data_IF_187825982740
#
_entry.id   IF_187825982740
#
_cell.length_a   1.000
_cell.length_b   1.000
_cell.length_c   1.000
_cell.angle_alpha   90.00
_cell.angle_beta   90.00
_cell.angle_gamma   90.00
#
_symmetry.space_group_name_H-M   'P 1'
#
loop_
_entity.id
_entity.type
_entity.pdbx_description
1 polymer ?
#
# COMPACT_ATOMS: atom_id res chain seq x y z
N UNK A 1 20.28 13.14 -12.22
CA UNK A 1 19.01 13.58 -12.37
C UNK A 1 18.18 13.11 -11.33
N UNK A 2 16.95 13.70 -10.87
CA UNK A 2 15.89 12.86 -9.70
C UNK A 2 14.53 12.61 -10.18
N UNK A 3 13.92 11.35 -9.83
CA UNK A 3 12.64 10.56 -9.83
C UNK A 3 11.87 10.86 -8.80
N UNK A 4 10.60 11.33 -8.91
CA UNK A 4 9.37 11.58 -8.37
C UNK A 4 8.89 9.58 -8.08
N UNK A 5 9.24 9.11 -6.87
CA UNK A 5 8.00 8.25 -6.45
C UNK A 5 6.79 8.64 -6.10
N UNK A 6 5.78 8.10 -6.11
CA UNK A 6 4.88 8.28 -5.19
C UNK A 6 4.32 7.11 -4.84
N UNK A 7 4.13 6.90 -3.30
CA UNK A 7 3.42 5.50 -2.82
C UNK A 7 2.22 5.81 -2.04
N UNK A 8 1.16 5.28 -2.41
CA UNK A 8 -0.37 5.28 -1.85
C UNK A 8 -0.48 4.25 -0.83
N UNK A 9 -1.51 4.69 -0.21
CA UNK A 9 -1.67 3.80 0.92
C UNK A 9 -3.02 3.39 0.68
N UNK A 10 -3.47 1.77 1.46
CA UNK A 10 -4.23 1.42 1.36
C UNK A 10 -5.81 1.73 0.46
N UNK A 11 -5.68 0.95 -0.35
CA UNK A 11 -6.96 1.33 -1.37
C UNK A 11 -8.07 0.86 -1.00
N UNK A 12 -9.48 1.81 -0.46
CA UNK A 12 -10.40 0.67 0.10
C UNK A 12 -11.44 0.72 -0.74
N UNK A 13 -11.53 -0.37 -0.80
CA UNK A 13 -13.10 -0.75 -1.58
C UNK A 13 -13.09 0.20 -2.84
N UNK A 14 -14.67 0.57 -3.78
CA UNK A 14 -14.95 1.14 -4.64
C UNK A 14 -14.45 2.46 -4.24
N UNK A 15 -15.09 3.32 -3.33
CA UNK A 15 -14.47 4.74 -3.29
C UNK A 15 -12.74 4.90 -3.35
N UNK A 16 -11.91 4.17 -2.67
CA UNK A 16 -10.36 3.93 -3.20
C UNK A 16 -10.45 3.87 -4.86
N UNK A 17 -10.99 3.10 -5.42
CA UNK A 17 -10.44 2.97 -6.72
C UNK A 17 -11.06 3.90 -7.65
N UNK A 18 -12.09 4.81 -7.14
CA UNK A 18 -12.65 5.73 -7.92
C UNK A 18 -11.88 7.02 -7.55
N UNK A 19 -11.14 7.14 -6.58
CA UNK A 19 -10.33 8.43 -6.39
C UNK A 19 -9.07 7.77 -7.16
N UNK A 20 -8.60 6.81 -7.47
CA UNK A 20 -7.60 6.56 -8.12
C UNK A 20 -7.43 6.75 -9.31
N UNK A 21 -8.51 6.34 -9.86
CA UNK A 21 -9.21 6.24 -11.54
C UNK A 21 -9.72 8.26 -11.93
N UNK A 22 -10.13 8.82 -10.67
CA UNK A 22 -10.32 10.22 -11.23
C UNK A 22 -9.19 11.16 -10.93
N UNK A 23 -8.28 11.03 -9.73
CA UNK A 23 -7.40 12.00 -9.63
C UNK A 23 -6.09 11.32 -10.42
N UNK A 24 -5.79 9.76 -9.98
CA UNK A 24 -4.08 9.52 -9.82
C UNK A 24 -3.49 9.96 -11.45
N UNK A 25 -4.27 10.02 -12.68
CA UNK A 25 -3.71 10.12 -14.41
C UNK A 25 -3.25 11.60 -14.11
N UNK A 26 -3.92 12.84 -13.70
CA UNK A 26 -3.95 14.09 -14.04
C UNK A 26 -2.87 14.33 -12.72
N UNK A 27 -2.95 13.57 -11.57
CA UNK A 27 -1.59 13.42 -10.40
C UNK A 27 0.03 13.77 -10.78
N UNK A 28 0.40 12.09 -11.63
CA UNK A 28 1.18 11.69 -12.35
C UNK A 28 1.23 12.80 -13.05
N UNK A 29 0.69 13.47 -13.87
CA UNK A 29 1.30 14.40 -15.26
C UNK A 29 1.86 15.72 -14.46
N UNK A 30 0.55 16.50 -13.40
CA UNK A 30 0.86 17.72 -12.75
C UNK A 30 2.37 17.57 -11.93
N UNK A 31 2.78 16.32 -11.28
CA UNK A 31 3.51 16.76 -10.46
C UNK A 31 4.93 15.65 -10.76
N UNK A 32 4.91 15.51 -12.28
CA UNK A 32 5.86 14.47 -12.97
C UNK A 32 5.91 13.36 -12.11
N UNK A 33 5.02 12.22 -11.98
CA UNK A 33 5.68 11.31 -11.04
C UNK A 33 5.90 10.20 -11.85
N UNK A 34 7.24 9.73 -11.88
CA UNK A 34 7.88 8.30 -12.56
C UNK A 34 7.74 7.21 -12.31
N UNK A 35 7.24 6.47 -11.17
CA UNK A 35 6.81 5.46 -10.29
C UNK A 35 5.55 5.79 -9.16
N UNK A 36 4.72 4.91 -9.65
CA UNK A 36 3.08 4.74 -8.81
C UNK A 36 3.56 3.28 -7.79
N UNK A 37 3.22 3.40 -6.73
CA UNK A 37 3.56 1.85 -5.89
C UNK A 37 1.95 2.39 -4.73
N UNK A 38 1.22 1.45 -5.02
CA UNK A 38 -0.32 1.48 -4.48
C UNK A 38 -0.46 0.11 -3.27
N UNK A 39 -0.90 0.38 -2.40
CA UNK A 39 -1.78 -1.04 -1.63
C UNK A 39 -2.84 -1.52 -2.25
N UNK A 40 -3.04 -2.32 -2.44
CA UNK A 40 -4.04 -2.38 -2.92
C UNK A 40 -4.89 -3.93 -2.10
N UNK A 41 -4.56 -3.84 -1.08
CA UNK A 41 -5.19 -5.47 -0.24
C UNK A 41 -6.09 -5.52 -0.01
N UNK A 42 -6.99 -4.27 0.38
CA UNK A 42 -8.70 -3.57 0.37
C UNK A 42 -9.44 -3.40 -0.72
N UNK A 43 -8.48 -3.27 -1.78
CA UNK A 43 -9.53 -2.96 -2.85
C UNK A 43 -10.58 -3.66 -3.53
N UNK A 44 -10.84 -4.96 -3.37
CA UNK A 44 -12.24 -5.69 -3.19
C UNK A 44 -12.83 -5.71 -2.05
N UNK A 45 -13.95 -4.55 -2.26
CA UNK A 45 -14.83 -4.54 -1.04
C UNK A 45 -14.15 -4.85 0.58
N UNK A 46 -13.23 -3.95 0.32
CA UNK A 46 -12.71 -3.64 1.64
C UNK A 46 -11.50 -5.27 2.16
N UNK A 47 -11.60 -5.44 1.17
CA UNK A 47 -10.68 -7.01 2.11
C UNK A 47 -10.21 -7.75 0.73
N UNK A 48 -9.32 -8.00 0.17
CA UNK A 48 -8.93 -8.48 -0.70
C UNK A 48 -8.07 -7.77 -2.51
N UNK A 49 -8.15 -8.24 -3.52
CA UNK A 49 -7.70 -7.71 -5.02
C UNK A 49 -8.69 -9.08 -5.78
N UNK A 50 -9.09 -8.51 -6.85
CA UNK A 50 -9.43 -9.54 -7.65
C UNK A 50 -8.66 -8.89 -9.25
N UNK A 51 -8.43 -9.93 -10.11
CA UNK A 51 -8.07 -9.68 -11.64
C UNK A 51 -8.53 -8.41 -12.21
N UNK A 52 -9.48 -8.19 -12.26
CA UNK A 52 -10.66 -7.31 -12.76
C UNK A 52 -9.91 -5.97 -12.41
N UNK A 53 -9.86 -5.82 -11.09
CA UNK A 53 -9.63 -4.70 -10.05
C UNK A 53 -7.87 -3.90 -10.43
N UNK A 54 -7.05 -4.89 -10.36
CA UNK A 54 -6.31 -4.75 -10.53
C UNK A 54 -5.68 -4.26 -11.94
N UNK A 55 -6.11 -4.84 -12.96
CA UNK A 55 -5.73 -4.42 -14.27
C UNK A 55 -6.52 -2.62 -14.59
N UNK A 56 -7.33 -2.51 -13.85
CA UNK A 56 -8.34 -1.12 -13.71
C UNK A 56 -6.98 -0.51 -13.14
N UNK A 57 -6.41 -0.82 -11.95
CA UNK A 57 -5.28 -0.02 -11.12
C UNK A 57 -4.31 0.60 -12.17
N UNK A 58 -3.36 -0.67 -12.95
CA UNK A 58 -2.64 -0.81 -13.95
C UNK A 58 -3.03 0.50 -14.65
N UNK A 59 -3.68 0.47 -15.28
CA UNK A 59 -4.91 1.39 -16.37
C UNK A 59 -5.20 2.60 -15.65
N UNK A 60 -4.85 3.00 -14.61
CA UNK A 60 -5.01 4.75 -13.86
C UNK A 60 -3.71 4.87 -13.90
N UNK A 61 -2.57 3.94 -14.21
CA UNK A 61 -1.15 4.66 -13.91
C UNK A 61 -0.54 3.87 -12.36
N UNK A 62 -0.64 3.06 -12.02
CA UNK A 62 -0.22 2.65 -10.93
C UNK A 62 0.63 1.35 -11.52
N UNK A 63 2.12 1.44 -10.78
CA UNK A 63 2.90 0.76 -11.70
C UNK A 63 3.29 -0.74 -11.04
N UNK A 64 3.38 -0.69 -9.56
CA UNK A 64 3.66 -1.50 -8.65
C UNK A 64 2.14 -1.87 -7.73
N UNK A 65 1.62 -2.76 -7.00
CA UNK A 65 0.42 -2.77 -6.30
C UNK A 65 1.53 -4.08 -5.10
N UNK A 66 1.26 -3.39 -3.87
CA UNK A 66 1.43 -4.07 -2.89
C UNK A 66 0.41 -4.74 -1.87
N UNK A 67 0.61 -5.48 -1.02
CA UNK A 67 -0.49 -6.46 -0.13
C UNK A 67 -0.21 -6.39 0.82
N UNK A 68 -1.09 -7.11 2.11
CA UNK A 68 -0.95 -7.22 3.59
C UNK A 68 -1.34 -8.27 4.18
N UNK A 69 -2.11 -8.43 5.10
CA UNK A 69 -2.28 -9.61 5.55
C UNK A 69 -3.88 -9.86 4.86
N UNK A 70 -4.42 -8.91 3.89
CA UNK A 70 -5.38 -9.20 3.00
C UNK A 70 -5.17 -10.08 1.65
N UNK A 71 -3.90 -10.70 1.82
CA UNK A 71 -3.65 -11.02 0.36
C UNK A 71 -4.06 -11.89 -0.05
N UNK A 72 -4.37 -13.04 0.47
CA UNK A 72 -5.04 -14.31 -0.39
C UNK A 72 -6.86 -14.51 0.62
N UNK A 73 -7.69 -13.12 0.42
CA UNK A 73 -8.64 -13.09 0.69
C UNK A 73 -9.83 -13.31 -0.52
N UNK A 74 -9.06 -12.99 -1.54
CA UNK A 74 -9.98 -13.35 -2.55
C UNK A 74 -8.74 -14.42 -3.46
N UNK A 75 -9.77 -15.67 -3.88
CA UNK A 75 -8.95 -16.79 -4.62
C UNK A 75 -8.52 -16.66 -5.79
N UNK A 76 -9.22 -15.50 -6.84
CA UNK A 76 -8.45 -15.00 -7.95
C UNK A 76 -7.52 -14.35 -8.07
N UNK A 77 -6.88 -13.71 -6.84
CA UNK A 77 -5.56 -13.16 -6.67
C UNK A 77 -3.81 -14.03 -6.98
N UNK A 78 -4.50 -15.59 -6.35
CA UNK A 78 -3.31 -16.21 -6.92
C UNK A 78 -2.57 -16.49 -7.84
N UNK A 79 -3.42 -16.77 -8.91
CA UNK A 79 -3.18 -16.59 -10.62
C UNK A 79 -2.08 -15.16 -10.89
N UNK A 80 -2.76 -14.07 -10.21
CA UNK A 80 -1.66 -12.92 -10.58
C UNK A 80 -0.68 -13.12 -9.80
N UNK A 81 -0.59 -13.09 -8.66
CA UNK A 81 0.69 -13.33 -7.72
C UNK A 81 1.88 -14.27 -8.41
N UNK A 82 1.70 -15.56 -9.02
CA UNK A 82 1.91 -16.56 -9.81
C UNK A 82 2.73 -15.78 -11.30
N UNK A 83 2.08 -15.02 -12.08
CA UNK A 83 2.22 -14.61 -13.43
C UNK A 83 2.48 -12.90 -13.32
N UNK A 84 2.10 -12.35 -12.67
CA UNK A 84 2.55 -10.89 -12.58
C UNK A 84 3.30 -10.46 -11.96
N UNK A 85 4.66 -9.66 -12.44
CA UNK A 85 5.88 -8.72 -12.14
C UNK A 85 5.38 -7.81 -11.50
N UNK A 86 3.81 -7.28 -11.20
CA UNK A 86 3.54 -5.50 -11.01
C UNK A 86 2.74 -6.19 -9.49
N UNK A 87 2.60 -7.31 -8.93
CA UNK A 87 2.13 -7.60 -7.82
C UNK A 87 2.78 -8.31 -7.34
N UNK A 88 3.16 -8.03 -5.23
CA UNK A 88 3.90 -8.26 -4.55
C UNK A 88 3.07 -8.85 -3.68
N UNK A 89 3.81 -9.34 -2.35
CA UNK A 89 3.22 -9.60 -1.12
C UNK A 89 4.05 -9.86 0.09
N UNK A 90 3.75 -9.14 1.33
CA UNK A 90 4.86 -9.87 2.42
C UNK A 90 6.20 -10.72 1.83
N UNK A 91 6.75 -10.63 2.57
CA UNK A 91 8.03 -11.17 1.74
C UNK A 91 8.18 -12.38 2.93
N UNK A 92 7.55 -11.94 4.06
CA UNK A 92 7.90 -12.34 5.18
C UNK A 92 6.56 -13.74 5.46
N UNK A 93 5.32 -13.98 4.69
CA UNK A 93 4.71 -15.19 4.70
C UNK A 93 5.84 -16.13 4.23
N UNK A 94 4.97 -17.01 5.12
CA UNK A 94 6.14 -18.87 4.49
C UNK A 94 6.53 -18.76 3.68
N UNK A 95 7.62 -19.69 3.51
CA UNK A 95 8.24 -20.02 2.32
C UNK A 95 7.69 -20.48 1.26
N UNK A 96 6.60 -21.74 1.40
CA UNK A 96 5.72 -21.97 -0.11
C UNK A 96 4.70 -20.85 -0.29
N UNK A 97 4.08 -20.02 0.52
CA UNK A 97 3.29 -19.21 -0.04
C UNK A 97 3.22 -18.25 -1.87
N UNK A 98 2.30 -18.59 -2.30
CA UNK A 98 2.59 -17.93 -3.51
C UNK A 98 2.61 -16.78 -3.58
N UNK A 99 3.03 -15.80 -4.61
CA UNK A 99 3.58 -14.82 -4.62
C UNK A 99 4.96 -14.29 -4.35
N UNK A 100 5.65 -13.16 -4.94
CA UNK A 100 7.15 -12.86 -4.04
C UNK A 100 7.02 -11.68 -3.82
N UNK A 101 7.87 -11.27 -2.94
CA UNK A 101 8.40 -10.60 -1.48
C UNK A 101 8.68 -8.92 -2.48
N UNK A 102 9.48 -9.06 -3.29
CA UNK A 102 9.84 -8.20 -4.33
C UNK A 102 10.05 -8.43 -5.64
N UNK A 103 9.89 -7.10 -6.47
CA UNK A 103 9.72 -6.72 -7.89
C UNK A 103 10.72 -5.83 -8.38
N UNK A 104 11.04 -5.80 -9.37
CA UNK A 104 11.62 -5.03 -10.25
C UNK A 104 10.99 -3.95 -11.11
N UNK A 105 10.87 -2.81 -11.41
CA UNK A 105 9.88 -1.85 -12.23
C UNK A 105 10.77 -0.85 -12.71
N UNK A 106 10.16 -0.33 -13.31
CA UNK A 106 11.10 0.83 -14.27
C UNK A 106 10.40 1.90 -14.63
N UNK A 107 10.90 2.94 -14.39
CA UNK A 107 10.33 4.55 -14.75
C UNK A 107 10.08 4.73 -16.20
N UNK A 108 9.39 5.54 -16.85
CA UNK A 108 9.41 5.91 -17.66
C UNK A 108 10.89 6.56 -18.58
N UNK A 109 11.94 7.06 -17.72
CA UNK A 109 13.27 7.54 -18.14
C UNK A 109 13.86 6.12 -18.06
N UNK A 110 13.65 5.05 -17.76
CA UNK A 110 14.44 3.78 -17.57
C UNK A 110 14.85 3.56 -16.33
N UNK A 111 15.06 4.00 -15.60
CA UNK A 111 15.56 4.11 -14.34
C UNK A 111 14.91 2.66 -13.34
N UNK A 112 15.78 1.62 -13.09
CA UNK A 112 15.47 0.57 -12.65
C UNK A 112 14.97 1.10 -10.79
N UNK A 113 13.37 0.46 -10.71
CA UNK A 113 13.24 1.00 -8.89
C UNK A 113 13.23 -0.55 -8.52
N UNK A 114 13.42 -1.25 -7.32
CA UNK A 114 13.50 -2.09 -6.76
C UNK A 114 11.57 -1.92 -5.71
N UNK A 115 11.02 -2.20 -5.51
CA UNK A 115 9.99 -2.43 -4.71
C UNK A 115 9.57 -3.83 -3.77
N UNK A 116 9.61 -3.37 -2.79
CA UNK A 116 10.09 -4.85 -1.72
C UNK A 116 8.74 -4.34 -0.77
N UNK A 117 8.30 -5.67 0.13
CA UNK A 117 7.33 -5.24 1.14
C UNK A 117 7.68 -6.65 1.85
N UNK A 118 7.37 -6.15 3.38
CA UNK A 118 7.20 -6.89 4.28
C UNK A 118 5.73 -6.60 5.39
N UNK A 119 5.90 -7.63 6.17
CA UNK A 119 4.88 -7.20 7.21
C UNK A 119 4.89 -7.27 8.87
N UNK A 120 4.31 -6.27 9.43
CA UNK A 120 4.96 -6.58 10.98
C UNK A 120 4.40 -7.55 11.57
N UNK A 121 4.86 -8.06 13.11
CA UNK A 121 4.16 -8.60 13.86
C UNK A 121 3.38 -8.46 15.05
N UNK A 122 3.65 -7.23 15.62
CA UNK A 122 2.87 -6.87 16.85
C UNK A 122 1.60 -6.23 16.42
N UNK A 123 0.55 -7.41 16.99
CA UNK A 123 -1.08 -7.42 16.96
C UNK A 123 -1.18 -7.55 15.48
N UNK A 124 -0.29 -8.17 14.95
CA UNK A 124 -0.81 -9.47 13.49
C UNK A 124 -0.44 -10.79 13.66
N UNK A 125 -0.85 -11.29 12.33
CA UNK A 125 -0.72 -12.60 12.39
C UNK A 125 0.40 -13.00 12.62
N UNK A 126 1.00 -14.05 13.40
CA UNK A 126 2.62 -14.86 13.15
C UNK A 126 2.92 -15.05 12.19
N UNK A 127 3.94 -14.56 11.53
CA UNK A 127 4.40 -14.59 10.51
C UNK A 127 6.01 -14.57 10.98
N UNK A 128 7.17 -14.59 9.83
CA UNK A 128 8.35 -14.70 9.99
C UNK A 128 9.04 -13.08 10.42
N UNK A 129 9.88 -13.34 10.95
CA UNK A 129 10.66 -11.65 11.30
C UNK A 129 10.50 -10.92 10.18
N UNK A 130 10.39 -9.83 10.22
CA UNK A 130 10.27 -8.77 8.91
C UNK A 130 12.02 -8.35 8.66
N UNK A 131 12.86 -8.40 9.79
CA UNK A 131 13.86 -8.14 9.91
C UNK A 131 15.07 -8.44 8.92
N UNK A 132 15.43 -10.09 9.32
CA UNK A 132 16.23 -11.01 8.24
C UNK A 132 15.40 -11.44 7.18
N UNK A 133 14.15 -10.82 7.02
CA UNK A 133 13.61 -11.69 5.50
C UNK A 133 14.03 -10.00 4.84
N UNK A 134 13.95 -8.67 5.09
CA UNK A 134 14.20 -7.96 4.65
C UNK A 134 15.61 -7.76 4.03
N UNK A 135 16.47 -8.01 4.93
CA UNK A 135 18.18 -8.17 4.67
C UNK A 135 18.31 -9.05 3.47
N UNK A 136 17.80 -10.32 3.31
CA UNK A 136 17.66 -11.40 2.71
C UNK A 136 17.34 -11.19 1.00
N UNK A 137 15.62 -10.19 1.22
CA UNK A 137 15.51 -9.55 -0.25
C UNK A 137 16.45 -8.87 -0.65
N UNK A 138 17.01 -7.72 0.14
CA UNK A 138 18.20 -6.41 -0.45
C UNK A 138 19.30 -7.13 -0.67
N UNK A 139 19.71 -8.56 -0.45
CA UNK A 139 20.97 -8.75 -0.72
C UNK A 139 20.43 -9.53 -2.15
N UNK A 140 19.14 -9.92 -2.38
CA UNK A 140 18.65 -10.53 -3.96
C UNK A 140 18.68 -9.26 -4.95
N UNK A 141 18.55 -8.17 -4.67
CA UNK A 141 18.51 -7.05 -5.31
C UNK A 141 19.67 -6.76 -6.45
N UNK A 142 19.65 -6.52 -7.46
CA UNK A 142 20.95 -6.41 -8.18
C UNK A 142 21.78 -5.14 -7.16
N UNK A 143 22.99 -4.84 -7.17
CA UNK A 143 23.69 -3.97 -6.76
C UNK A 143 23.55 -2.93 -7.71
N UNK A 144 23.43 -2.42 -8.69
CA UNK A 144 23.47 -1.45 -9.66
C UNK A 144 21.89 -0.54 -9.80
N UNK A 145 20.85 -1.17 -9.23
CA UNK A 145 19.88 -1.14 -8.32
C UNK A 145 19.49 0.04 -7.23
N UNK A 146 19.74 1.16 -7.53
CA UNK A 146 19.89 2.06 -6.11
C UNK A 146 18.50 2.22 -5.96
N UNK A 147 18.05 2.71 -6.43
CA UNK A 147 16.77 3.06 -5.91
C UNK A 147 16.02 2.18 -5.50
N UNK A 148 15.49 1.86 -4.07
CA UNK A 148 14.85 1.11 -3.41
C UNK A 148 13.31 1.35 -2.78
N UNK A 149 12.48 1.09 -2.81
CA UNK A 149 11.08 0.91 -2.30
C UNK A 149 10.65 0.34 -1.36
N UNK A 150 10.27 0.46 0.09
CA UNK A 150 9.76 -0.62 0.78
C UNK A 150 8.27 0.00 1.48
N UNK A 151 7.27 -0.64 0.96
CA UNK A 151 6.41 -1.33 2.08
C UNK A 151 6.07 -1.92 3.18
N UNK A 152 6.22 -1.32 4.21
CA UNK A 152 6.10 -1.34 5.58
C UNK A 152 4.50 -1.73 6.33
N UNK A 153 3.74 -2.96 5.50
CA UNK A 153 2.81 -3.18 6.08
C UNK A 153 2.62 -3.89 7.31
N UNK A 154 2.18 -2.62 8.70
CA UNK A 154 2.29 -3.44 10.13
C UNK A 154 1.57 -2.35 11.01
N UNK A 155 0.72 -2.78 12.18
CA UNK A 155 -0.23 -2.45 12.82
C UNK A 155 1.02 -1.33 13.97
N UNK A 156 1.82 -1.79 14.61
CA UNK A 156 2.26 -1.19 15.64
C UNK A 156 3.44 0.07 15.39
N UNK A 157 2.87 1.54 15.85
CA UNK A 157 4.31 2.69 15.31
C UNK A 157 5.86 2.45 15.80
N UNK A 158 5.76 1.55 16.87
CA UNK A 158 7.14 1.55 17.34
C UNK A 158 7.99 0.84 16.23
N UNK A 159 6.88 -0.36 16.14
CA UNK A 159 7.73 -1.54 14.88
C UNK A 159 7.88 -0.66 13.44
N UNK A 160 6.79 0.22 13.11
CA UNK A 160 7.42 0.86 11.82
C UNK A 160 8.42 1.96 11.81
N UNK A 161 8.12 2.61 13.35
CA UNK A 161 9.67 3.70 13.68
C UNK A 161 11.14 3.04 13.16
N UNK A 162 11.12 1.76 13.99
CA UNK A 162 12.07 0.81 14.09
C UNK A 162 12.50 0.38 13.11
N UNK A 163 11.64 0.39 11.81
CA UNK A 163 11.99 -0.48 10.85
C UNK A 163 12.69 0.78 9.74
N UNK A 164 11.73 2.06 9.61
CA UNK A 164 12.74 2.78 8.94
C UNK A 164 13.91 3.39 9.60
N UNK A 165 14.09 3.33 11.16
CA UNK A 165 15.66 3.63 11.54
C UNK A 165 16.67 2.42 11.23
N UNK A 166 15.96 1.04 10.95
CA UNK A 166 16.69 -0.28 10.43
C UNK A 166 17.72 -0.02 9.03
N UNK A 167 16.60 0.29 8.63
CA UNK A 167 16.64 0.51 6.46
C UNK A 167 16.86 2.22 6.60
N UNK A 168 17.59 3.13 7.53
CA UNK A 168 18.20 4.06 7.33
C UNK A 168 19.51 4.64 6.28
N UNK A 169 19.68 4.31 5.15
CA UNK A 169 21.14 4.79 4.18
C UNK A 169 20.73 3.46 3.16
N UNK A 170 20.14 2.46 3.64
CA UNK A 170 20.00 1.06 2.83
C UNK A 170 18.72 1.21 1.28
N UNK A 171 17.73 1.72 1.78
CA UNK A 171 16.64 1.82 1.02
C UNK A 171 16.25 3.77 0.85
N UNK A 172 15.49 3.57 -0.88
CA UNK A 172 15.70 5.00 -0.91
C UNK A 172 14.23 5.99 -0.13
N UNK A 173 12.94 4.91 -0.34
CA UNK A 173 11.70 5.09 0.90
C UNK A 173 11.65 4.52 1.40
N UNK A 174 10.94 4.34 3.01
CA UNK A 174 10.54 3.80 3.63
C UNK A 174 8.75 3.81 4.15
N UNK A 175 7.67 3.65 3.95
CA UNK A 175 6.23 3.89 4.08
C UNK A 175 5.69 2.91 4.67
N UNK A 176 5.15 3.20 6.01
CA UNK A 176 4.09 2.35 6.68
C UNK A 176 2.69 2.22 5.96
N UNK A 177 1.92 0.94 5.65
CA UNK A 177 0.39 0.85 5.64
C UNK A 177 0.15 0.63 6.62
N UNK A 178 -1.38 -0.04 6.56
CA UNK A 178 -2.24 -0.81 6.95
C UNK A 178 -3.08 -0.28 8.24
N UNK A 179 -2.72 0.81 9.32
CA UNK A 179 -3.64 1.19 10.12
C UNK A 179 -4.84 2.48 9.44
N UNK A 180 -4.48 2.74 8.23
CA UNK A 180 -5.13 3.27 7.18
C UNK A 180 -5.43 5.13 8.16
N UNK A 181 -4.58 5.52 9.04
CA UNK A 181 -4.22 6.93 9.00
C UNK A 181 -3.15 7.61 8.64
N UNK A 182 -3.17 8.95 8.40
CA UNK A 182 -2.02 8.91 7.92
C UNK A 182 -1.42 9.69 9.00
N UNK A 183 -0.15 9.57 9.33
CA UNK A 183 0.74 10.08 10.36
C UNK A 183 1.68 11.32 10.10
N UNK A 184 2.25 12.01 11.02
CA UNK A 184 2.57 13.33 10.99
C UNK A 184 4.38 13.59 10.84
N UNK A 185 4.61 12.18 10.68
CA UNK A 185 6.31 12.29 11.23
C UNK A 185 7.03 12.02 9.39
N UNK A 186 6.38 12.34 8.48
CA UNK A 186 7.21 12.21 6.68
C UNK A 186 8.55 13.08 6.96
N UNK A 187 9.39 13.07 6.67
CA UNK A 187 10.64 13.36 7.30
C UNK A 187 12.05 12.05 6.29
N UNK A 188 12.94 13.12 5.72
CA UNK A 188 14.39 12.23 5.21
C UNK A 188 15.04 11.95 6.49
N UNK A 189 15.20 10.90 6.69
CA UNK A 189 16.10 10.28 7.97
C UNK A 189 17.98 10.59 7.66
N UNK A 190 18.29 10.62 8.28
CA UNK A 190 19.90 11.01 8.67
C UNK A 190 21.01 10.16 7.20
N UNK A 191 20.40 8.91 7.19
CA UNK A 191 21.22 8.12 5.92
C UNK A 191 21.01 8.63 4.60
N UNK A 192 19.78 9.22 4.47
CA UNK A 192 19.11 9.55 3.53
C UNK A 192 18.02 8.82 2.61
N UNK A 193 17.07 8.05 3.90
CA UNK A 193 16.06 7.33 3.27
C UNK A 193 14.53 8.42 3.39
N UNK A 194 13.61 8.61 2.69
CA UNK A 194 12.37 8.98 2.74
C UNK A 194 11.53 8.23 3.74
N UNK A 195 11.20 8.64 5.13
CA UNK A 195 10.09 7.81 6.13
C UNK A 195 8.98 8.09 6.56
N UNK A 196 7.81 7.57 6.21
CA UNK A 196 6.82 8.20 6.72
C UNK A 196 6.31 6.78 8.00
N UNK A 197 5.95 6.75 9.02
CA UNK A 197 4.75 5.32 9.42
C UNK A 197 4.05 4.92 9.12
N UNK A 198 2.85 5.89 8.98
CA UNK A 198 1.84 5.47 7.81
C UNK A 198 1.10 6.50 6.97
N UNK A 199 1.00 6.48 5.66
CA UNK A 199 0.73 6.88 4.82
C UNK A 199 -0.50 6.85 4.57
N UNK A 200 -1.67 6.56 5.44
CA UNK A 200 -3.26 6.39 5.77
C UNK A 200 -3.90 5.60 4.46
N UNK A 201 -5.21 5.91 4.20
CA UNK A 201 -5.56 4.84 3.40
C UNK A 201 -6.09 6.31 2.04
N UNK A 202 -6.45 5.35 1.08
CA UNK A 202 -6.97 5.54 -0.16
C UNK A 202 -8.12 5.41 -0.13
N UNK A 203 -9.23 6.08 0.49
CA UNK A 203 -11.01 5.63 0.71
C UNK A 203 -11.67 6.68 1.15
N UNK A 204 -12.98 5.82 1.68
CA UNK A 204 -13.67 7.06 1.99
C UNK A 204 -13.47 7.14 4.10
N UNK A 205 -13.25 8.81 3.98
CA UNK A 205 -12.58 9.41 5.12
C UNK A 205 -13.71 9.80 6.35
N UNK A 206 -15.15 9.92 5.52
CA UNK A 206 -16.28 9.74 6.69
C UNK A 206 -16.59 8.33 7.07
N UNK A 207 -15.67 7.96 7.77
CA UNK A 207 -16.00 6.08 7.94
C UNK A 207 -14.98 6.04 9.67
N UNK A 208 -15.25 4.75 10.16
CA UNK A 208 -14.17 4.31 10.89
C UNK A 208 -13.40 3.90 9.93
N UNK A 209 -11.90 3.92 9.27
CA UNK A 209 -10.97 3.31 8.77
C UNK A 209 -11.42 2.61 7.76
N UNK A 210 -11.98 3.33 7.04
CA UNK A 210 -12.97 2.76 5.61
C UNK A 210 -13.88 1.99 5.44
N UNK A 211 -14.81 1.24 6.91
CA UNK A 211 -15.69 0.95 7.39
C UNK A 211 -16.92 2.06 7.96
N UNK A 212 -18.32 2.13 7.54
CA UNK A 212 -19.08 2.67 7.61
C UNK A 212 -19.39 2.80 9.49
N UNK A 213 -19.54 4.27 9.97
CA UNK A 213 -19.11 4.32 11.21
C UNK A 213 -20.40 3.69 12.47
N UNK A 214 -21.62 4.01 11.92
CA UNK A 214 -22.66 3.42 12.55
C UNK A 214 -22.57 1.69 12.95
N UNK A 215 -21.65 0.85 11.93
CA UNK A 215 -21.60 -0.59 12.29
C UNK A 215 -20.47 -0.63 13.17
N UNK A 216 -19.46 0.27 12.89
CA UNK A 216 -18.02 0.03 13.93
C UNK A 216 -18.60 0.47 15.50
N UNK A 217 -19.18 1.93 15.72
CA UNK A 217 -20.07 2.09 16.33
C UNK A 217 -20.59 0.59 17.45
N UNK A 218 -21.70 0.33 16.77
CA UNK A 218 -22.20 -0.42 17.42
C UNK A 218 -21.40 -1.68 17.96
N UNK A 219 -20.82 -2.57 17.09
CA UNK A 219 -20.14 -3.07 17.40
C UNK A 219 -19.41 -2.95 18.93
N UNK A 220 -18.81 -1.80 19.00
CA UNK A 220 -18.09 -1.24 19.78
C UNK A 220 -18.64 -0.78 21.32
N UNK A 221 -19.73 -0.52 21.25
CA UNK A 221 -21.17 -0.13 22.08
C UNK A 221 -21.45 -1.44 22.41
N UNK A 222 -21.60 -2.42 21.97
CA UNK A 222 -22.67 -3.40 22.34
C UNK A 222 -21.98 -5.03 22.54
N UNK A 223 -21.07 -4.90 22.17
CA UNK A 223 -20.07 -6.30 21.89
C UNK A 223 -20.55 -7.31 20.45
N UNK A 224 -22.02 -6.75 19.61
CA UNK A 224 -22.46 -7.74 19.02
C UNK A 224 -21.67 -7.36 17.31
N UNK A 225 -21.48 -8.92 16.99
CA UNK A 225 -21.51 -8.83 15.53
C UNK A 225 -21.77 -8.16 14.51
N UNK A 226 -20.81 -7.48 13.86
CA UNK A 226 -21.33 -6.53 12.34
C UNK A 226 -20.94 -6.73 11.63
N UNK A 227 -21.51 -6.69 10.83
CA UNK A 227 -20.67 -6.33 9.14
C UNK A 227 -20.30 -5.40 8.94
N UNK A 228 -18.90 -4.58 8.40
CA UNK A 228 -18.55 -3.92 8.48
C UNK A 228 -18.02 -3.29 6.73
N UNK A 229 -19.28 -3.17 6.39
CA UNK A 229 -19.51 -2.76 5.42
C UNK A 229 -18.43 -1.70 4.77
N UNK A 230 -18.37 -1.24 3.59
CA UNK A 230 -17.21 -0.13 3.18
C UNK A 230 -17.91 1.28 3.02
N UNK A 231 -17.49 2.60 3.63
CA UNK A 231 -18.15 3.61 4.15
C UNK A 231 -18.39 4.27 2.40
N UNK A 232 -18.14 5.62 2.18
CA UNK A 232 -18.53 6.06 0.97
C UNK A 232 -18.53 7.64 0.65
N UNK A 233 -17.92 8.28 1.78
CA UNK A 233 -18.18 9.79 1.86
C UNK A 233 -16.47 9.94 1.93
N UNK A 234 -16.27 11.36 1.95
CA UNK A 234 -14.88 12.03 1.57
C UNK A 234 -13.96 11.33 1.14
N UNK A 235 -14.04 11.00 -0.02
CA UNK A 235 -13.28 9.81 -0.60
C UNK A 235 -12.01 10.74 -0.97
N UNK A 236 -11.00 10.15 -0.61
CA UNK A 236 -9.56 10.66 -0.41
C UNK A 236 -8.10 9.61 -0.89
N UNK A 237 -7.34 10.64 -1.88
CA UNK A 237 -6.11 9.60 -2.60
C UNK A 237 -5.26 10.20 -1.47
N UNK A 238 -4.51 8.95 -0.68
CA UNK A 238 -3.68 9.78 0.42
C UNK A 238 -1.99 8.81 0.33
N UNK A 239 -1.29 9.23 0.79
CA UNK A 239 -0.19 9.12 0.09
C UNK A 239 1.20 10.28 0.82
N UNK A 240 2.50 9.71 -0.19
CA UNK A 240 3.72 10.45 0.08
C UNK A 240 3.94 10.42 -1.50
N UNK A 241 4.68 11.62 -2.04
CA UNK A 241 5.54 11.90 -2.79
C UNK A 241 6.75 12.15 -2.45
N UNK A 242 7.88 11.04 -2.92
CA UNK A 242 9.08 11.42 -2.37
C UNK A 242 10.38 11.62 -3.74
N UNK A 243 11.18 12.74 -3.80
CA UNK A 243 11.94 13.19 -4.46
C UNK A 243 13.29 12.13 -4.28
N UNK A 244 13.33 11.26 -5.45
CA UNK A 244 15.05 10.54 -5.27
C UNK A 244 16.17 11.27 -6.32
N UNK A 245 17.30 11.48 -5.76
CA UNK A 245 18.57 11.38 -6.23
C UNK A 245 18.78 9.84 -7.21
N UNK A 246 18.62 9.78 -8.46
CA UNK A 246 18.90 8.47 -9.09
C UNK A 246 20.05 7.90 -9.19
N UNK A 247 21.31 8.84 -8.96
CA UNK A 247 23.02 8.63 -8.98
C UNK A 247 23.40 7.52 -7.90
N UNK A 248 22.44 8.38 -6.50
CA UNK A 248 22.64 8.18 -5.10
C UNK A 248 21.65 6.86 -4.69
N UNK A 249 20.45 6.94 -4.96
CA UNK A 249 19.32 6.01 -4.27
C UNK A 249 18.59 7.27 -2.98
N UNK A 250 19.31 8.02 -2.58
CA UNK A 250 19.09 8.94 -1.63
C UNK A 250 18.03 9.52 -1.56
N UNK A 251 16.77 9.88 -1.15
CA UNK A 251 15.74 10.64 -0.78
C UNK A 251 16.10 12.19 -0.75
N UNK A 252 15.97 12.76 -1.49
CA UNK A 252 15.93 14.70 -1.39
C UNK A 252 14.92 15.31 -0.57
N UNK A 253 13.91 14.40 -1.07
CA UNK A 253 12.64 15.44 -0.13
C UNK A 253 11.70 13.95 -0.20
N UNK A 254 10.32 14.43 0.93
CA UNK A 254 9.96 13.48 1.02
C UNK A 254 8.03 14.51 1.30
N UNK A 255 6.92 14.28 1.10
CA UNK A 255 6.18 15.31 1.00
C UNK A 255 4.79 14.40 0.83
N UNK A 256 3.78 14.50 2.12
CA UNK A 256 2.87 14.19 2.22
C UNK A 256 1.43 14.62 1.60
N UNK A 257 0.66 13.49 0.67
CA UNK A 257 -0.22 13.41 -0.60
C UNK A 257 -1.54 13.70 -0.14
N UNK A 258 -2.80 14.24 -0.14
CA UNK A 258 -3.89 14.08 -0.13
C UNK A 258 -4.39 15.09 -0.82
N UNK A 259 -5.55 14.22 -2.37
CA UNK A 259 -6.11 14.62 -3.15
C UNK A 259 -7.57 14.36 -2.63
N UNK A 260 -8.67 15.30 -2.74
CA UNK A 260 -10.27 14.58 -2.62
C UNK A 260 -10.81 14.46 -4.10
N UNK A 261 -11.44 13.02 -3.96
CA UNK A 261 -12.42 12.91 -4.86
C UNK A 261 -13.92 13.70 -5.07
N UNK A 262 -14.35 12.82 -5.74
CA UNK A 262 -15.70 13.48 -5.79
C UNK A 262 -16.52 12.31 -5.15
N UNK A 263 -17.57 13.16 -4.37
CA UNK A 263 -18.64 12.00 -3.94
C UNK A 263 -19.33 11.48 -4.89
N UNK A 264 -19.40 10.20 -4.63
CA UNK A 264 -20.50 9.45 -5.93
C UNK A 264 -21.97 8.66 -5.02
N UNK A 265 -23.05 8.88 -5.93
CA UNK A 265 -24.05 7.69 -5.09
C UNK A 265 -23.67 6.81 -5.47
N UNK A 266 -23.79 5.75 -4.30
CA UNK A 266 -23.31 4.60 -4.99
C UNK A 266 -24.59 3.59 -5.26
N UNK A 267 -23.71 3.02 -6.91
CA UNK A 267 -24.58 2.16 -7.56
C UNK A 267 -23.71 0.93 -6.90
N UNK A 268 -24.72 -0.30 -6.95
CA UNK A 268 -23.86 -1.75 -6.82
C UNK A 268 -22.90 -1.86 -7.67
N UNK A 269 -21.87 -2.43 -6.77
CA UNK A 269 -20.30 -3.07 -7.59
C UNK A 269 -20.08 -4.32 -7.89
N UNK A 270 -20.60 -4.92 -9.02
CA UNK A 270 -20.24 -6.39 -8.63
C UNK A 270 -19.11 -6.64 -8.51
N UNK A 271 -17.63 -5.96 -8.78
CA UNK A 271 -16.73 -6.37 -8.15
C UNK A 271 -16.42 -6.32 -6.70
N UNK A 272 -17.14 -6.08 -6.13
CA UNK A 272 -17.36 -5.98 -4.26
C UNK A 272 -18.27 -6.98 -4.24
N UNK A 273 -18.89 -8.06 -4.80
CA UNK A 273 -19.82 -8.92 -4.49
C UNK A 273 -18.38 -9.99 -3.58
N UNK A 274 -19.06 -10.07 -2.25
CA UNK A 274 -18.67 -11.04 -1.76
C UNK A 274 -19.31 -12.73 -1.63
N UNK A 275 -18.74 -14.01 -1.94
CA UNK A 275 -18.86 -14.87 -1.29
C UNK A 275 -19.03 -14.76 -0.17
N UNK A 276 -19.99 -14.69 0.63
CA UNK A 276 -20.12 -15.39 2.31
C UNK A 276 -19.42 -15.41 2.78
N UNK A 277 -18.72 -13.94 3.70
CA UNK A 277 -17.84 -14.08 4.62
C UNK A 277 -18.40 -14.52 5.98
N UNK A 278 -17.37 -15.44 6.59
CA UNK A 278 -18.38 -16.10 7.91
C UNK A 278 -17.24 -16.23 8.92
N UNK A 279 -16.54 -14.85 9.25
CA UNK A 279 -15.83 -14.24 10.43
C UNK A 279 -15.81 -13.21 10.74
N UNK A 280 -16.38 -13.44 11.97
CA UNK A 280 -16.08 -11.91 12.10
C UNK A 280 -14.73 -11.19 12.69
N UNK A 281 -13.69 -10.30 11.98
CA UNK A 281 -12.70 -10.12 11.97
C UNK A 281 -12.16 -8.89 13.46
N UNK A 282 -11.62 -9.45 14.57
CA UNK A 282 -11.20 -8.84 15.50
C UNK A 282 -10.07 -7.81 15.43
#
# INVERSE_FOLDING_TARGET
MSINILCLGDIIGRPGRQVIMECLPDFIKSRNVDLVVANAENSAGGSGLTPAIFEKLLAAGVNVCTMGDHTYRRREVIKLLETSSQLIRPGNFPRESIGKGWTLAKTAGGVSVAVLQVMGRVYMDPIDSPYPVIDRMLEEVPRDVLVRVVDFHAEASSEKVGMGWYLDGRVSVCFGTHTHTPTADARVLPGGTAFISDVGMTGPYASVLGRRTERVLKFFTTGMPQMFDVATGDPRMSGILATIDEKTGKAVSIQRVEVHGTEQTVAYDADDNRPGYRKAEY
#
